data_IF_510487977661
#
_entry.id   IF_510487977661
#
_cell.length_a   1.000
_cell.length_b   1.000
_cell.length_c   1.000
_cell.angle_alpha   90.00
_cell.angle_beta   90.00
_cell.angle_gamma   90.00
#
_symmetry.space_group_name_H-M   'P 1'
#
loop_
_entity.id
_entity.type
_entity.pdbx_description
1 polymer ?
#
# COMPACT_ATOMS: atom_id res chain seq x y z
N UNK A 1 -16.87 -11.47 -1.77
CA UNK A 1 -16.31 -9.98 -2.02
C UNK A 1 -17.00 -9.18 -0.34
N UNK A 2 -15.96 -8.15 -0.14
CA UNK A 2 -16.39 -7.36 0.97
C UNK A 2 -17.41 -6.99 0.66
N UNK A 3 -18.57 -6.85 0.81
CA UNK A 3 -19.70 -5.71 0.93
C UNK A 3 -19.85 -5.00 1.67
N UNK A 4 -20.71 -3.85 2.06
CA UNK A 4 -21.65 -3.41 3.00
C UNK A 4 -21.94 -3.70 4.10
N UNK A 5 -22.62 -5.21 4.14
CA UNK A 5 -23.42 -6.02 5.40
C UNK A 5 -21.96 -6.73 5.98
N UNK A 6 -20.69 -6.65 5.15
CA UNK A 6 -19.55 -7.58 5.65
C UNK A 6 -18.85 -6.56 6.66
N UNK A 7 -18.88 -5.12 5.42
CA UNK A 7 -18.00 -4.57 6.94
C UNK A 7 -18.89 -4.22 8.21
N UNK A 8 -20.61 -3.96 7.87
CA UNK A 8 -20.58 -3.67 8.96
C UNK A 8 -21.08 -4.73 10.41
N UNK A 9 -21.10 -6.15 9.75
CA UNK A 9 -20.87 -7.12 10.76
C UNK A 9 -19.55 -6.73 11.31
N UNK A 10 -18.18 -6.90 10.49
CA UNK A 10 -17.00 -6.64 11.17
C UNK A 10 -17.26 -5.56 12.17
N UNK A 11 -17.59 -4.46 11.87
CA UNK A 11 -17.71 -3.19 12.62
C UNK A 11 -18.53 -3.57 14.23
N UNK A 12 -18.77 -4.57 14.00
CA UNK A 12 -19.65 -5.21 15.63
C UNK A 12 -18.83 -5.53 16.37
N UNK A 13 -17.90 -6.11 15.87
CA UNK A 13 -16.69 -7.18 16.86
C UNK A 13 -16.02 -6.22 17.34
N UNK A 14 -15.65 -5.24 17.42
CA UNK A 14 -15.30 -3.99 18.26
C UNK A 14 -16.02 -4.08 19.30
N UNK A 15 -14.98 -4.24 20.78
CA UNK A 15 -15.88 -4.28 21.54
C UNK A 15 -14.93 -3.55 22.57
N UNK A 16 -13.38 -3.30 22.63
CA UNK A 16 -12.29 -2.67 23.61
C UNK A 16 -12.14 -1.24 23.18
N UNK A 17 -12.32 -0.99 21.84
CA UNK A 17 -11.73 -0.16 20.88
C UNK A 17 -10.02 0.10 20.98
N UNK A 18 -9.57 -1.02 21.44
CA UNK A 18 -8.12 -1.36 21.12
C UNK A 18 -7.52 -1.90 19.90
N UNK A 19 -6.48 -1.07 19.33
CA UNK A 19 -5.71 -0.59 18.03
C UNK A 19 -5.00 -1.43 18.33
N UNK A 20 -4.54 -2.74 17.63
CA UNK A 20 -3.60 -3.70 17.60
C UNK A 20 -2.91 -3.65 16.02
N UNK A 21 -1.62 -3.03 15.97
CA UNK A 21 -1.05 -2.95 14.64
C UNK A 21 -0.58 -4.24 14.48
N UNK A 22 -1.23 -4.90 13.49
CA UNK A 22 -0.58 -6.44 12.70
C UNK A 22 0.56 -6.00 11.92
N UNK A 23 1.06 -4.76 11.52
CA UNK A 23 1.82 -5.19 10.49
C UNK A 23 3.27 -4.56 11.22
N UNK A 24 4.68 -5.29 10.05
CA UNK A 24 5.58 -5.03 10.34
C UNK A 24 6.08 -3.78 9.96
N UNK A 25 7.22 -3.43 11.52
CA UNK A 25 8.13 -1.69 10.58
C UNK A 25 8.81 -1.54 9.30
N UNK A 26 8.54 -1.21 8.81
CA UNK A 26 9.52 -0.56 7.85
C UNK A 26 11.07 -0.14 8.23
N UNK A 27 11.63 -1.45 8.05
CA UNK A 27 12.97 -1.19 8.59
C UNK A 27 14.10 -1.22 7.53
N UNK A 28 14.61 0.66 7.28
CA UNK A 28 15.74 0.38 6.14
C UNK A 28 17.20 -0.35 6.00
N UNK A 29 16.96 -1.23 7.53
CA UNK A 29 18.51 -2.01 7.92
C UNK A 29 18.14 -2.87 6.66
N UNK A 30 19.30 -3.22 6.40
CA UNK A 30 19.71 -4.82 5.42
C UNK A 30 19.18 -5.77 6.31
N UNK A 31 18.10 -6.45 5.71
CA UNK A 31 17.74 -7.88 6.44
C UNK A 31 17.63 -9.10 5.33
N UNK A 32 17.87 -10.40 5.91
CA UNK A 32 17.91 -11.35 4.40
C UNK A 32 16.81 -11.52 3.96
N UNK A 33 15.64 -11.31 4.21
CA UNK A 33 13.98 -11.13 4.05
C UNK A 33 13.72 -10.08 2.82
N UNK A 34 14.45 -9.15 3.20
CA UNK A 34 14.75 -8.42 1.68
C UNK A 34 14.75 -8.66 0.28
N UNK A 35 13.94 -9.74 -0.19
CA UNK A 35 14.97 -10.20 -1.40
C UNK A 35 14.43 -8.98 -2.49
N UNK A 36 14.13 -7.95 -2.49
CA UNK A 36 13.97 -7.34 -3.35
C UNK A 36 14.60 -6.16 -3.38
N UNK A 37 15.21 -5.79 -2.28
CA UNK A 37 16.34 -4.70 -1.51
C UNK A 37 15.42 -3.78 -0.65
N UNK A 38 16.45 -3.49 0.66
CA UNK A 38 15.77 -2.71 2.10
C UNK A 38 15.15 -1.35 1.11
N UNK A 39 14.03 -0.89 2.10
CA UNK A 39 13.50 0.36 2.33
C UNK A 39 14.53 1.45 2.36
N UNK A 40 14.45 2.48 1.43
CA UNK A 40 15.31 3.96 1.51
C UNK A 40 14.49 4.54 2.13
N UNK A 41 14.94 5.71 3.26
CA UNK A 41 14.72 6.66 3.80
C UNK A 41 15.41 8.03 4.01
N UNK A 42 14.94 8.98 3.32
CA UNK A 42 15.77 9.83 3.26
C UNK A 42 14.94 11.10 4.31
N UNK A 43 15.61 12.08 5.07
CA UNK A 43 14.32 13.48 5.57
C UNK A 43 14.52 14.44 4.52
N UNK A 44 13.43 15.01 3.91
CA UNK A 44 13.54 16.09 3.28
C UNK A 44 13.17 17.56 3.84
N UNK A 45 12.93 17.09 5.20
CA UNK A 45 12.59 18.66 6.47
C UNK A 45 12.73 17.84 7.43
N UNK A 46 13.66 18.87 8.03
CA UNK A 46 14.29 18.63 9.83
C UNK A 46 14.24 19.77 10.62
N UNK A 47 14.03 20.03 11.51
CA UNK A 47 13.68 20.51 13.09
C UNK A 47 15.38 21.41 12.46
N UNK A 48 16.87 20.90 12.22
CA UNK A 48 17.28 21.37 11.60
C UNK A 48 17.49 22.73 10.81
N UNK A 49 16.61 22.44 10.05
CA UNK A 49 16.43 23.32 8.46
C UNK A 49 15.55 25.10 8.97
N UNK A 50 15.27 24.97 10.67
CA UNK A 50 13.99 26.23 11.11
C UNK A 50 14.81 27.34 10.60
N UNK A 51 13.91 28.54 10.29
CA UNK A 51 14.88 29.65 9.93
C UNK A 51 15.01 30.39 11.83
N UNK A 52 15.51 31.39 11.89
CA UNK A 52 15.87 31.48 13.27
C UNK A 52 14.29 32.23 13.69
N UNK A 53 13.49 32.82 13.18
CA UNK A 53 12.12 33.05 12.67
C UNK A 53 10.99 32.32 12.83
N UNK A 54 10.62 31.37 12.89
CA UNK A 54 9.74 29.98 12.58
C UNK A 54 8.19 30.64 12.86
N UNK A 55 7.57 30.87 11.87
CA UNK A 55 6.05 30.28 11.61
C UNK A 55 5.16 29.69 11.54
N UNK A 56 5.76 29.08 10.91
CA UNK A 56 5.48 27.78 10.54
C UNK A 56 6.73 26.56 9.59
N UNK A 57 6.54 25.59 10.28
CA UNK A 57 8.09 24.70 10.04
C UNK A 57 6.87 23.05 10.36
N UNK A 58 7.54 21.97 9.65
CA UNK A 58 7.38 20.98 9.64
C UNK A 58 8.78 20.05 9.01
N UNK A 59 8.80 18.34 9.76
CA UNK A 59 9.14 17.25 9.41
C UNK A 59 8.60 16.76 8.08
N UNK A 60 9.47 16.32 7.02
CA UNK A 60 9.13 15.73 5.99
C UNK A 60 10.16 14.81 5.58
N UNK A 61 9.92 13.27 4.81
CA UNK A 61 10.55 12.34 4.62
C UNK A 61 10.07 11.88 3.28
N UNK A 62 11.03 11.30 2.32
CA UNK A 62 10.60 10.02 1.36
C UNK A 62 10.94 8.97 1.86
N UNK A 63 10.21 7.84 1.64
CA UNK A 63 10.42 6.55 1.58
C UNK A 63 10.14 5.60 0.37
N UNK A 64 11.00 5.41 -0.26
CA UNK A 64 11.36 4.34 -1.44
C UNK A 64 11.68 3.06 -1.23
N UNK A 65 10.34 1.95 -1.63
CA UNK A 65 10.27 0.61 -1.53
C UNK A 65 9.63 -0.22 -2.60
N UNK A 66 10.48 -1.22 -2.52
CA UNK A 66 9.52 -2.65 -3.36
C UNK A 66 8.79 -3.21 -1.78
N UNK A 67 7.56 -3.64 -1.90
CA UNK A 67 6.56 -4.09 -0.92
C UNK A 67 6.79 -5.24 -1.03
N UNK A 68 6.25 -5.57 -2.73
CA UNK A 68 6.61 -7.25 -2.85
C UNK A 68 8.00 -8.33 -1.92
N UNK A 69 7.33 -9.27 -1.49
CA UNK A 69 8.56 -10.28 -0.91
C UNK A 69 7.40 -10.43 0.60
N UNK A 70 8.63 -10.65 1.87
CA UNK A 70 8.18 -10.69 3.11
C UNK A 70 8.38 -9.92 4.06
N UNK A 71 9.04 -9.23 3.91
CA UNK A 71 9.87 -8.10 4.81
C UNK A 71 8.45 -6.85 5.38
N UNK A 72 7.85 -6.29 4.28
CA UNK A 72 7.22 -5.64 3.73
C UNK A 72 5.38 -5.84 4.34
N UNK A 73 4.50 -5.48 5.40
CA UNK A 73 3.38 -5.87 5.39
C UNK A 73 2.41 -4.98 4.24
N UNK A 74 2.12 -5.80 3.11
CA UNK A 74 0.97 -5.30 2.42
C UNK A 74 0.07 -6.02 1.82
N UNK A 75 -1.08 -5.65 0.98
CA UNK A 75 -2.09 -6.30 0.57
C UNK A 75 -2.27 -6.24 -0.87
N UNK A 76 -1.87 -7.62 -1.29
CA UNK A 76 -1.60 -8.18 -2.87
C UNK A 76 -3.33 -7.67 -3.47
N UNK A 77 -3.19 -7.22 -4.81
CA UNK A 77 -4.53 -7.76 -5.66
C UNK A 77 -4.89 -8.41 -5.94
N UNK A 78 -5.80 -8.81 -6.53
CA UNK A 78 -6.15 -9.79 -7.22
C UNK A 78 -5.54 -9.81 -9.01
N UNK A 79 -4.81 -9.13 -9.17
CA UNK A 79 -4.75 -8.69 -10.79
C UNK A 79 -3.18 -9.25 -10.37
N UNK A 80 -2.19 -9.57 -8.84
CA UNK A 80 -0.88 -9.25 -8.67
C UNK A 80 -0.52 -10.36 -9.35
N UNK A 81 -1.00 -12.16 -9.52
CA UNK A 81 -0.51 -13.17 -10.15
C UNK A 81 -1.45 -13.74 -11.82
N UNK A 82 -0.41 -14.24 -11.91
CA UNK A 82 -0.94 -14.88 -13.57
C UNK A 82 -0.96 -16.45 -13.56
N UNK A 83 -1.72 -16.69 -14.11
CA UNK A 83 -2.08 -18.37 -14.29
C UNK A 83 -2.24 -18.34 -15.86
N UNK A 84 -1.46 -19.04 -16.69
CA UNK A 84 -1.84 -18.84 -17.80
C UNK A 84 -2.26 -18.08 -18.85
N UNK A 85 -1.68 -16.75 -18.62
CA UNK A 85 -2.04 -15.82 -19.12
C UNK A 85 -3.19 -14.98 -18.37
N UNK A 86 -3.95 -15.37 -17.53
CA UNK A 86 -4.89 -14.81 -16.63
C UNK A 86 -4.65 -14.74 -14.75
N UNK A 87 -5.70 -13.78 -15.00
CA UNK A 87 -5.50 -13.38 -13.17
C UNK A 87 -6.79 -14.04 -12.47
N UNK A 88 -7.00 -13.52 -11.70
CA UNK A 88 -8.19 -13.88 -10.68
C UNK A 88 -9.66 -13.50 -11.29
N UNK A 89 -10.37 -14.67 -11.45
CA UNK A 89 -11.88 -14.57 -11.73
C UNK A 89 -11.45 -14.57 -13.62
N UNK A 90 -10.50 -15.78 -14.00
CA UNK A 90 -10.34 -15.51 -15.74
C UNK A 90 -10.16 -14.41 -16.56
N UNK A 91 -9.64 -13.37 -15.50
CA UNK A 91 -9.27 -11.98 -16.44
C UNK A 91 -8.22 -12.13 -17.25
N UNK A 92 -8.53 -11.69 -18.29
CA UNK A 92 -6.37 -11.28 -19.51
C UNK A 92 -5.56 -10.58 -18.50
N UNK A 93 -4.83 -11.61 -18.44
CA UNK A 93 -2.99 -11.03 -17.75
C UNK A 93 -3.04 -9.41 -18.19
N UNK A 94 -3.27 -9.31 -19.82
CA UNK A 94 -2.88 -8.23 -20.33
C UNK A 94 -3.41 -6.81 -20.43
N UNK A 95 -4.75 -7.37 -18.77
CA UNK A 95 -5.15 -5.97 -18.26
C UNK A 95 -4.34 -5.19 -17.32
N UNK A 96 -3.33 -5.90 -17.07
CA UNK A 96 -2.09 -5.09 -16.21
C UNK A 96 -1.14 -4.97 -17.44
N UNK A 97 -0.84 -2.88 -17.62
CA UNK A 97 0.16 -2.58 -18.26
C UNK A 97 0.85 -2.27 -17.32
N UNK A 98 2.47 -1.52 -18.15
CA UNK A 98 3.48 -0.41 -18.09
C UNK A 98 2.72 0.82 -17.98
N UNK A 99 1.71 1.10 -18.38
CA UNK A 99 1.30 3.11 -18.75
C UNK A 99 -0.12 3.01 -17.75
N UNK A 100 -0.90 1.84 -17.27
CA UNK A 100 -1.89 2.15 -17.02
C UNK A 100 -1.95 1.52 -15.79
N UNK A 101 -1.37 0.15 -15.14
CA UNK A 101 -1.26 -0.59 -14.16
C UNK A 101 -2.45 -1.86 -14.34
N UNK A 102 -3.00 -2.10 -13.15
CA UNK A 102 -3.92 -3.08 -13.45
C UNK A 102 -5.40 -2.08 -13.80
N UNK A 103 -5.99 -2.13 -14.67
CA UNK A 103 -7.02 -1.43 -15.07
C UNK A 103 -8.20 -2.40 -14.69
N UNK A 104 -8.35 -3.49 -13.95
CA UNK A 104 -9.13 -4.39 -13.46
C UNK A 104 -8.51 -4.97 -12.72
N UNK A 105 -9.49 -5.45 -11.64
CA UNK A 105 -8.71 -6.54 -9.77
C UNK A 105 -7.63 -5.87 -9.38
N UNK A 106 -7.34 -4.31 -9.73
CA UNK A 106 -6.37 -3.93 -8.35
C UNK A 106 -7.10 -4.11 -6.98
N UNK A 107 -5.89 -2.98 -6.41
CA UNK A 107 -6.46 -3.47 -4.32
C UNK A 107 -7.94 -2.36 -4.66
N UNK A 108 -8.25 -1.40 -5.13
CA UNK A 108 -9.63 -0.73 -5.01
C UNK A 108 -11.09 -1.77 -5.30
N UNK A 109 -10.83 -2.35 -6.03
CA UNK A 109 -11.85 -3.59 -6.84
C UNK A 109 -12.34 -4.36 -5.03
N UNK A 110 -11.26 -4.60 -4.27
CA UNK A 110 -11.49 -5.94 -3.56
C UNK A 110 -13.04 -4.48 -2.08
N UNK A 111 -12.32 -3.40 -1.93
CA UNK A 111 -13.15 -2.03 -1.51
C UNK A 111 -14.58 -1.82 -2.34
N UNK A 112 -15.03 -2.34 -2.95
CA UNK A 112 -15.74 -2.30 -4.08
C UNK A 112 -16.18 -0.79 -4.71
N UNK A 113 -14.82 0.05 -4.40
CA UNK A 113 -14.51 1.32 -5.06
C UNK A 113 -13.90 0.85 -6.83
N UNK A 114 -14.58 1.26 -7.78
CA UNK A 114 -14.27 2.01 -8.93
C UNK A 114 -13.10 2.98 -8.91
N UNK A 115 -11.74 2.77 -8.78
CA UNK A 115 -11.00 4.13 -9.03
C UNK A 115 -9.48 3.45 -9.27
N UNK A 116 -9.52 4.53 -10.32
CA UNK A 116 -7.93 4.43 -11.04
C UNK A 116 -7.00 4.59 -9.98
N UNK A 117 -6.40 3.52 -9.60
CA UNK A 117 -5.23 3.99 -8.56
C UNK A 117 -3.91 4.28 -9.83
N UNK A 118 -2.97 5.19 -9.54
CA UNK A 118 -1.89 6.17 -10.30
C UNK A 118 -1.32 4.99 -10.71
N UNK A 119 -0.93 5.11 -11.72
CA UNK A 119 0.26 4.49 -12.65
C UNK A 119 1.28 4.02 -11.55
N UNK A 120 1.96 3.22 -11.81
CA UNK A 120 3.32 2.25 -11.13
C UNK A 120 3.09 2.12 -9.24
N UNK A 121 1.89 2.36 -8.78
CA UNK A 121 2.34 1.81 -7.44
C UNK A 121 0.75 1.78 -6.52
N UNK A 122 0.65 0.47 -5.75
CA UNK A 122 -0.66 0.47 -4.97
C UNK A 122 -0.55 1.64 -3.75
N UNK A 123 -0.99 3.05 -4.14
CA UNK A 123 -1.31 3.90 -3.16
C UNK A 123 -2.31 3.59 -2.55
N UNK A 124 -2.80 3.48 -1.61
CA UNK A 124 -4.48 3.88 -1.34
C UNK A 124 -4.64 5.24 -0.04
N UNK A 125 -5.03 5.80 -1.13
CA UNK A 125 -5.31 6.87 -0.22
C UNK A 125 -7.08 7.08 -0.05
N UNK A 126 -7.32 7.03 1.87
CA UNK A 126 -8.81 7.80 1.37
C UNK A 126 -9.43 8.93 1.08
N UNK A 127 -10.07 8.71 0.40
CA UNK A 127 -11.01 9.77 0.36
C UNK A 127 -11.84 10.48 2.16
#
# INVERSE_FOLDING_TARGET
LIDDAKRAEAARLVREGVAVSCAWPIDPRPEADHVFGSPERTMRGTGEDLPAEPRYAGASERIGLVFHGYAITHLDSLAHYFWDGRMYGGRPAALVTRAEGATQNDVGAASGQSGQLFAGGNVIWPR
#
